data_IF_872856210072
#
_entry.id   IF_872856210072
#
_cell.length_a   1.000
_cell.length_b   1.000
_cell.length_c   1.000
_cell.angle_alpha   90.00
_cell.angle_beta   90.00
_cell.angle_gamma   90.00
#
_symmetry.space_group_name_H-M   'P 1'
#
loop_
_entity.id
_entity.type
_entity.pdbx_description
1 polymer ?
#
# COMPACT_ATOMS: atom_id res chain seq x y z
N UNK A 1 8.65 18.66 -5.81
CA UNK A 1 7.97 17.71 -5.55
C UNK A 1 7.40 17.19 -4.75
N UNK A 2 8.59 17.29 -3.69
CA UNK A 2 8.32 16.42 -2.45
C UNK A 2 7.67 16.93 -1.37
N UNK A 3 7.40 18.34 -1.44
CA UNK A 3 6.55 18.95 -0.37
C UNK A 3 4.93 18.79 -0.73
N UNK A 4 4.56 18.73 -2.44
CA UNK A 4 2.94 18.19 -2.55
C UNK A 4 3.09 16.89 -2.22
N UNK A 5 3.79 16.08 -2.19
CA UNK A 5 4.04 14.60 -1.63
C UNK A 5 3.03 14.24 0.22
N UNK A 6 4.14 14.94 0.54
CA UNK A 6 4.05 15.40 1.86
C UNK A 6 2.93 15.96 2.64
N UNK A 7 2.23 17.00 1.64
CA UNK A 7 1.12 17.27 1.85
C UNK A 7 0.12 16.79 1.96
N UNK A 8 -0.25 15.58 1.28
CA UNK A 8 -1.37 15.19 1.25
C UNK A 8 -1.12 13.42 2.68
N UNK A 9 0.29 13.64 3.20
CA UNK A 9 0.37 12.58 4.09
C UNK A 9 0.27 13.23 5.64
N UNK A 10 0.02 12.28 6.75
CA UNK A 10 -0.62 12.73 8.26
C UNK A 10 -0.35 11.67 8.77
N UNK A 11 0.38 11.57 10.02
CA UNK A 11 1.04 10.85 10.67
C UNK A 11 -0.30 10.57 11.67
N UNK A 12 -0.78 11.79 12.07
CA UNK A 12 -2.03 11.13 13.16
C UNK A 12 -2.82 10.47 12.61
N UNK A 13 -3.52 9.96 11.28
CA UNK A 13 -4.59 9.34 10.65
C UNK A 13 -4.35 8.14 10.75
N UNK A 14 -3.02 7.79 10.91
CA UNK A 14 -2.99 6.37 11.04
C UNK A 14 -2.26 5.78 12.14
N UNK A 15 -2.39 5.06 13.42
CA UNK A 15 -1.78 4.34 14.34
C UNK A 15 -0.72 3.37 14.02
N UNK A 16 -1.31 2.72 12.99
CA UNK A 16 -0.22 1.69 12.60
C UNK A 16 0.24 1.64 11.30
N UNK A 17 1.09 1.75 10.76
CA UNK A 17 2.41 1.31 9.16
C UNK A 17 0.95 0.70 8.38
N UNK A 18 0.43 -0.05 8.51
CA UNK A 18 -0.62 -0.75 7.48
C UNK A 18 -1.79 0.07 7.43
N UNK A 19 -1.76 0.39 7.88
CA UNK A 19 -3.12 1.95 8.41
C UNK A 19 -2.91 2.64 7.57
N UNK A 20 -1.26 3.09 7.62
CA UNK A 20 -0.73 4.29 7.26
C UNK A 20 -1.13 3.88 4.96
N UNK A 21 -0.68 2.69 5.04
CA UNK A 21 -0.92 2.11 3.77
C UNK A 21 -1.97 2.22 2.94
N UNK A 22 -3.34 1.85 3.79
CA UNK A 22 -4.59 1.85 3.63
C UNK A 22 -4.61 3.59 3.30
N UNK A 23 -4.71 4.20 4.02
CA UNK A 23 -5.05 6.03 3.55
C UNK A 23 -4.18 6.32 2.95
N UNK A 24 -2.91 5.44 2.19
CA UNK A 24 -2.43 6.17 1.19
C UNK A 24 -2.84 5.32 -0.22
N UNK A 25 -4.18 4.32 0.00
CA UNK A 25 -4.37 3.57 -1.27
C UNK A 25 -3.97 2.53 -1.46
N UNK A 26 -2.80 2.06 -0.71
CA UNK A 26 -1.57 1.02 -1.54
C UNK A 26 -2.40 -0.39 -0.33
N UNK A 27 -2.86 -0.34 0.28
CA UNK A 27 -3.70 -1.81 1.14
C UNK A 27 -3.99 -3.15 -0.18
N UNK A 28 -4.33 -4.14 0.31
CA UNK A 28 -4.90 -5.38 -0.49
C UNK A 28 -6.15 -5.21 0.38
N UNK A 29 -6.95 -6.03 -1.14
CA UNK A 29 -8.51 -5.88 -0.74
C UNK A 29 -8.58 -7.63 -1.02
N UNK A 30 -9.69 -7.70 -0.58
CA UNK A 30 -10.39 -9.42 -1.29
C UNK A 30 -11.13 -9.06 -2.19
N UNK A 31 -10.55 -9.93 -3.06
CA UNK A 31 -11.33 -9.69 -4.63
C UNK A 31 -12.56 -10.31 -4.18
N UNK A 32 -13.91 -9.70 -4.96
CA UNK A 32 -15.40 -10.06 -4.35
C UNK A 32 -15.99 -10.06 -5.70
N UNK A 33 -16.79 -11.10 -5.55
CA UNK A 33 -17.74 -11.23 -7.00
C UNK A 33 -18.86 -9.95 -7.19
N UNK A 34 -20.02 -10.09 -7.94
CA UNK A 34 -20.56 -8.38 -8.27
C UNK A 34 -21.84 -8.71 -7.52
N UNK A 35 -22.30 -10.20 -6.32
CA UNK A 35 -22.77 -10.29 -5.32
C UNK A 35 -21.99 -9.75 -3.91
N UNK A 36 -20.94 -9.68 -4.09
CA UNK A 36 -19.99 -9.07 -3.05
C UNK A 36 -19.50 -10.11 -2.02
N UNK A 37 -19.52 -11.61 -2.59
CA UNK A 37 -19.11 -12.64 -1.72
C UNK A 37 -17.58 -12.70 -2.22
N UNK A 38 -16.64 -13.26 -1.27
CA UNK A 38 -14.77 -13.48 -1.67
C UNK A 38 -14.82 -14.50 -2.46
N UNK A 39 -14.20 -14.14 -3.57
CA UNK A 39 -13.61 -15.52 -4.17
C UNK A 39 -12.13 -16.11 -3.67
N UNK A 40 -12.10 -17.03 -4.24
CA UNK A 40 -11.25 -17.97 -3.34
C UNK A 40 -10.28 -18.77 -4.95
N UNK A 41 -8.82 -18.86 -4.70
CA UNK A 41 -8.52 -19.54 -5.53
C UNK A 41 -8.63 -21.40 -5.53
N UNK A 42 -7.94 -22.54 -6.04
CA UNK A 42 -8.84 -23.39 -5.85
C UNK A 42 -8.12 -24.29 -4.81
N UNK A 43 -6.89 -23.67 -4.09
CA UNK A 43 -6.30 -23.96 -3.01
C UNK A 43 -7.63 -23.40 -1.79
N UNK A 44 -8.82 -22.92 -1.90
CA UNK A 44 -9.52 -22.25 -1.17
C UNK A 44 -8.84 -21.08 -0.76
N UNK A 45 -7.53 -20.13 -1.10
CA UNK A 45 -7.43 -19.03 -0.32
C UNK A 45 -7.57 -17.76 -1.08
N UNK A 46 -7.85 -17.12 -0.56
CA UNK A 46 -8.55 -15.34 -0.41
C UNK A 46 -8.20 -15.14 -1.34
N UNK A 47 -8.45 -15.07 -3.12
CA UNK A 47 -7.86 -13.92 -4.18
C UNK A 47 -8.20 -12.31 -3.36
N UNK A 48 -6.93 -11.84 -3.71
CA UNK A 48 -6.63 -9.97 -2.90
C UNK A 48 -6.32 -9.41 -4.23
N UNK A 49 -6.20 -8.39 -4.57
CA UNK A 49 -5.61 -7.40 -5.34
C UNK A 49 -5.22 -6.36 -4.49
N UNK A 50 -4.43 -5.60 -5.07
CA UNK A 50 -3.73 -4.28 -4.63
C UNK A 50 -5.11 -2.84 -4.74
N UNK A 51 -5.02 -2.48 -3.77
CA UNK A 51 -6.82 -1.38 -3.66
C UNK A 51 -6.76 -0.80 -4.97
N UNK A 52 -7.60 -0.20 -5.98
CA UNK A 52 -8.29 0.30 -7.03
C UNK A 52 -9.18 1.17 -7.32
N UNK A 53 -9.49 1.78 -8.43
CA UNK A 53 -10.35 2.46 -8.37
C UNK A 53 -11.94 1.80 -8.18
N UNK A 54 -12.11 1.03 -8.90
CA UNK A 54 -13.34 -0.42 -8.36
C UNK A 54 -13.65 -0.47 -7.06
N UNK A 55 -12.82 -0.14 -6.01
CA UNK A 55 -12.75 -0.32 -4.68
C UNK A 55 -13.41 0.23 -3.63
N UNK A 56 -14.33 1.02 -4.11
CA UNK A 56 -15.12 2.23 -3.22
C UNK A 56 -16.08 1.80 -2.60
N UNK A 57 -16.31 2.51 -1.35
CA UNK A 57 -17.02 2.27 -0.02
C UNK A 57 -18.47 2.79 -0.18
N UNK A 58 -19.36 2.55 0.36
CA UNK A 58 -20.80 3.85 0.92
C UNK A 58 -20.13 4.23 1.96
N UNK A 59 -20.41 5.60 2.14
CA UNK A 59 -20.22 6.16 3.93
C UNK A 59 -21.79 7.12 3.65
N UNK A 60 -21.76 7.19 4.50
CA UNK A 60 -22.48 8.74 4.97
C UNK A 60 -21.68 9.90 4.96
N UNK A 61 -22.52 10.99 4.78
CA UNK A 61 -22.09 12.12 5.22
C UNK A 61 -23.05 12.72 5.39
N UNK A 62 -22.98 14.09 5.90
CA UNK A 62 -24.47 14.87 5.91
C UNK A 62 -24.36 16.08 4.78
N UNK A 63 -25.54 16.16 4.24
CA UNK A 63 -25.64 17.07 3.33
C UNK A 63 -25.90 18.33 3.61
N UNK A 64 -25.94 19.80 2.38
CA UNK A 64 -26.11 21.06 2.75
C UNK A 64 -27.39 21.30 3.82
N UNK A 65 -28.66 20.18 4.10
CA UNK A 65 -29.78 20.65 4.42
C UNK A 65 -29.49 19.66 5.94
N UNK A 66 -28.49 18.97 6.33
CA UNK A 66 -28.64 18.42 7.59
C UNK A 66 -28.83 17.19 7.68
N UNK A 67 -29.42 17.06 6.68
CA UNK A 67 -29.54 15.16 6.67
C UNK A 67 -28.59 14.06 6.30
N UNK A 68 -28.65 12.97 7.08
CA UNK A 68 -27.38 11.67 6.65
C UNK A 68 -28.22 11.25 4.93
N UNK A 69 -27.07 11.39 4.36
CA UNK A 69 -27.16 10.93 2.82
C UNK A 69 -25.75 9.76 2.57
N UNK A 70 -26.01 9.19 1.94
CA UNK A 70 -25.06 7.96 1.46
C UNK A 70 -24.36 8.34 -0.12
N UNK A 71 -23.24 8.13 0.04
CA UNK A 71 -22.49 8.09 -1.32
C UNK A 71 -21.54 7.14 -1.14
N UNK A 72 -20.94 6.85 -2.68
CA UNK A 72 -20.26 5.69 -3.11
C UNK A 72 -19.31 6.46 -3.37
N UNK A 73 -17.86 5.90 -2.82
CA UNK A 73 -16.50 6.78 -3.21
C UNK A 73 -15.25 6.31 -3.22
N UNK A 74 -13.96 6.56 -3.01
CA UNK A 74 -12.92 6.19 -2.35
C UNK A 74 -12.50 6.47 -1.43
N UNK A 75 -12.02 5.55 -0.35
CA UNK A 75 -11.66 5.49 1.04
C UNK A 75 -10.30 5.47 1.13
N UNK A 76 -9.07 6.51 0.21
CA UNK A 76 -7.87 6.96 0.19
C UNK A 76 -8.03 7.99 -1.23
N UNK A 77 -6.76 8.80 -1.05
CA UNK A 77 -6.83 9.55 -1.88
C UNK A 77 -6.38 9.51 -3.03
N UNK A 78 -6.94 9.52 -4.37
CA UNK A 78 -6.42 9.01 -5.74
C UNK A 78 -5.41 9.97 -6.22
N UNK A 79 -5.34 11.12 -5.48
CA UNK A 79 -3.62 11.66 -6.03
C UNK A 79 -2.45 11.37 -5.48
N UNK A 80 -2.78 11.17 -4.42
CA UNK A 80 -1.70 10.99 -3.42
C UNK A 80 -1.30 8.99 -4.11
N UNK A 81 -2.04 8.69 -4.26
CA UNK A 81 -1.52 7.38 -4.90
C UNK A 81 -0.87 7.50 -6.66
N UNK A 82 -1.50 8.49 -7.17
CA UNK A 82 -0.70 8.34 -8.35
C UNK A 82 0.54 9.31 -8.09
N UNK A 83 0.66 10.05 -7.52
CA UNK A 83 2.26 10.53 -7.30
C UNK A 83 2.67 9.25 -6.43
N UNK A 84 2.83 8.67 -5.47
CA UNK A 84 3.89 7.48 -4.85
C UNK A 84 4.23 6.60 -6.47
N UNK A 85 2.63 6.16 -6.83
CA UNK A 85 3.17 5.29 -7.64
C UNK A 85 3.35 5.08 -9.19
N UNK A 86 2.91 6.43 -9.71
CA UNK A 86 3.26 6.74 -11.08
C UNK A 86 3.89 8.26 -11.41
N UNK A 87 4.99 8.64 -10.31
CA UNK A 87 5.85 9.48 -10.59
C UNK A 87 6.86 9.38 -9.67
N UNK A 88 6.69 8.97 -7.82
CA UNK A 88 8.28 8.90 -6.97
C UNK A 88 8.78 8.08 -7.31
N UNK A 89 8.06 7.10 -7.41
CA UNK A 89 8.38 5.61 -7.55
C UNK A 89 9.53 4.69 -8.67
N UNK A 90 9.07 5.85 -10.06
CA UNK A 90 10.21 5.85 -11.08
C UNK A 90 11.44 7.01 -10.90
N UNK A 91 11.18 7.92 -10.17
CA UNK A 91 11.84 9.44 -10.02
C UNK A 91 13.08 8.58 -8.55
N UNK A 92 12.63 7.39 -7.82
CA UNK A 92 13.70 6.21 -6.92
C UNK A 92 14.30 5.58 -7.62
N UNK A 93 14.12 4.59 -8.59
CA UNK A 93 14.44 3.82 -9.29
C UNK A 93 15.74 4.41 -10.32
N UNK A 94 15.38 5.32 -10.92
CA UNK A 94 16.15 6.52 -11.96
C UNK A 94 17.31 7.17 -10.92
N UNK A 95 16.74 7.09 -10.00
CA UNK A 95 18.38 7.87 -8.79
C UNK A 95 18.74 6.72 -8.25
N UNK A 96 18.50 5.53 -8.84
CA UNK A 96 18.97 4.51 -7.80
C UNK A 96 19.23 4.50 -6.32
N UNK A 97 18.73 4.82 -5.89
CA UNK A 97 18.69 5.01 -4.58
C UNK A 97 19.14 3.69 -3.67
N UNK A 98 20.16 3.81 -3.08
CA UNK A 98 20.70 2.51 -2.29
C UNK A 98 20.07 1.46 -1.55
N UNK A 99 18.85 1.55 -1.40
CA UNK A 99 18.11 1.25 -0.20
C UNK A 99 16.75 0.70 -0.99
N UNK A 100 15.94 1.57 -1.64
CA UNK A 100 14.69 0.77 -1.91
C UNK A 100 14.62 0.61 -3.53
N UNK A 101 15.85 1.48 -4.04
CA UNK A 101 15.57 -0.08 -5.72
C UNK A 101 16.06 -0.74 -5.03
N UNK A 102 17.29 -0.89 -4.44
CA UNK A 102 17.48 -2.71 -3.92
C UNK A 102 16.30 -3.38 -3.47
N UNK A 103 14.84 -2.87 -3.06
CA UNK A 103 14.13 -3.65 -2.32
C UNK A 103 12.99 -4.15 -3.69
N UNK A 104 12.94 -3.05 -4.56
CA UNK A 104 12.71 -3.02 -6.00
C UNK A 104 12.91 -4.37 -6.43
N UNK A 105 13.93 -4.47 -6.65
CA UNK A 105 14.99 -5.48 -7.46
C UNK A 105 14.38 -6.57 -6.99
N UNK A 106 15.12 -7.00 -5.89
CA UNK A 106 15.28 -8.29 -5.17
C UNK A 106 13.62 -8.73 -4.95
N UNK A 107 12.59 -8.05 -4.68
CA UNK A 107 11.24 -8.60 -4.97
C UNK A 107 11.00 -8.70 -6.29
N UNK A 108 10.85 -8.07 -7.24
CA UNK A 108 10.63 -8.14 -8.57
C UNK A 108 11.46 -9.46 -8.83
N UNK A 109 12.80 -10.11 -8.98
CA UNK A 109 12.89 -10.74 -9.17
C UNK A 109 12.47 -11.72 -8.27
N UNK A 110 11.95 -11.89 -7.02
CA UNK A 110 11.27 -12.89 -6.34
C UNK A 110 10.07 -13.18 -7.00
N UNK A 111 9.52 -12.23 -7.22
CA UNK A 111 7.90 -12.60 -8.19
C UNK A 111 8.43 -13.23 -9.52
N UNK A 112 9.01 -12.92 -10.01
CA UNK A 112 9.54 -13.53 -11.21
C UNK A 112 9.79 -14.84 -11.15
N UNK A 113 10.63 -15.21 -10.17
CA UNK A 113 10.50 -17.08 -9.82
C UNK A 113 9.80 -17.68 -8.97
N UNK A 114 8.40 -17.03 -8.78
CA UNK A 114 7.58 -17.57 -8.22
C UNK A 114 6.54 -18.60 -8.72
N UNK A 115 6.30 -19.65 -8.93
CA UNK A 115 5.33 -19.78 -9.64
C UNK A 115 3.57 -19.44 -9.48
N UNK A 116 3.47 -18.88 -8.54
CA UNK A 116 1.78 -18.57 -8.40
C UNK A 116 1.68 -16.78 -9.09
N UNK A 117 2.93 -16.69 -9.58
CA UNK A 117 3.02 -15.40 -10.44
C UNK A 117 3.28 -15.34 -11.67
N UNK A 118 3.34 -16.71 -12.12
CA UNK A 118 3.95 -16.95 -13.65
C UNK A 118 3.26 -16.74 -14.65
N UNK A 119 1.82 -16.84 -14.32
CA UNK A 119 0.56 -16.20 -15.74
C UNK A 119 0.54 -14.54 -15.43
N UNK A 120 1.05 -14.10 -14.44
CA UNK A 120 1.04 -12.64 -14.44
C UNK A 120 2.08 -11.70 -15.65
N UNK A 121 1.20 -10.91 -16.07
CA UNK A 121 2.24 -10.11 -17.21
C UNK A 121 3.48 -9.36 -16.59
N UNK A 122 4.42 -9.07 -17.03
CA UNK A 122 5.70 -8.08 -16.94
C UNK A 122 5.01 -6.82 -16.37
N UNK A 123 4.01 -6.04 -16.92
CA UNK A 123 3.99 -5.28 -16.48
C UNK A 123 3.31 -5.13 -15.02
N UNK A 124 2.53 -6.37 -14.66
CA UNK A 124 1.78 -6.63 -13.41
C UNK A 124 2.31 -6.78 -12.81
N UNK A 125 3.82 -8.07 -12.88
CA UNK A 125 4.90 -7.73 -11.86
C UNK A 125 5.76 -6.95 -11.14
N UNK A 126 5.77 -5.95 -12.47
CA UNK A 126 6.78 -4.67 -12.06
C UNK A 126 5.89 -3.80 -10.99
N UNK A 127 4.01 -3.67 -11.42
CA UNK A 127 3.60 -2.76 -10.72
C UNK A 127 3.43 -3.41 -8.81
N UNK A 128 3.58 -4.43 -8.87
CA UNK A 128 3.89 -5.05 -7.48
C UNK A 128 5.04 -4.64 -7.26
N UNK A 129 6.07 -4.88 -7.58
CA UNK A 129 7.45 -4.41 -7.17
C UNK A 129 7.01 -3.08 -6.62
N UNK A 130 6.65 -2.21 -7.77
CA UNK A 130 6.57 -0.59 -7.26
C UNK A 130 5.81 -0.18 -6.59
N UNK A 131 5.04 -0.88 -5.74
CA UNK A 131 4.03 -0.98 -5.01
C UNK A 131 4.89 -1.63 -3.45
N UNK A 132 5.73 -2.34 -2.91
CA UNK A 132 6.46 -3.16 -2.54
C UNK A 132 7.36 -2.34 -1.71
N UNK A 133 7.65 -1.50 -3.26
CA UNK A 133 9.11 -0.69 -2.67
C UNK A 133 8.25 0.69 -1.69
N UNK A 134 7.27 1.08 -2.73
CA UNK A 134 6.99 2.42 -2.19
C UNK A 134 6.28 2.49 -0.83
N UNK A 135 5.61 0.77 -0.25
CA UNK A 135 5.21 0.51 0.99
C UNK A 135 6.42 0.67 2.32
N UNK A 136 7.73 0.12 1.52
CA UNK A 136 8.66 0.44 2.08
C UNK A 136 9.23 1.38 2.74
N UNK A 137 9.24 2.18 2.12
CA UNK A 137 9.45 3.41 2.08
C UNK A 137 8.13 4.60 2.68
N UNK A 138 7.12 4.28 2.48
CA UNK A 138 5.84 5.11 3.49
C UNK A 138 6.15 4.37 5.10
N UNK A 139 6.49 3.32 5.06
CA UNK A 139 6.66 2.65 6.21
C UNK A 139 7.96 3.36 7.61
N UNK A 140 8.66 3.24 6.51
CA UNK A 140 10.28 4.34 7.03
C UNK A 140 9.64 5.51 7.35
N UNK A 141 8.88 6.40 6.29
CA UNK A 141 8.75 7.98 6.68
C UNK A 141 7.79 7.82 7.74
N UNK A 142 6.83 7.14 8.01
CA UNK A 142 6.00 6.54 9.21
C UNK A 142 6.43 6.56 10.49
N UNK A 143 7.04 6.20 10.53
CA UNK A 143 8.33 5.47 11.62
C UNK A 143 8.74 6.72 11.95
N UNK A 144 9.83 7.64 11.50
CA UNK A 144 10.36 8.75 11.46
C UNK A 144 9.77 10.26 11.52
N UNK A 145 8.58 10.24 11.55
CA UNK A 145 7.79 11.30 11.50
C UNK A 145 7.10 10.73 12.73
N UNK A 146 6.18 9.86 12.77
CA UNK A 146 5.97 9.79 14.67
C UNK A 146 7.18 9.87 15.66
N UNK A 147 8.10 9.14 15.79
CA UNK A 147 9.12 9.39 16.04
C UNK A 147 9.38 10.71 17.06
N UNK A 148 9.56 11.59 15.54
CA UNK A 148 10.21 12.88 15.65
C UNK A 148 8.87 14.13 16.13
N UNK A 149 7.78 13.24 16.52
CA UNK A 149 6.63 14.11 16.66
C UNK A 149 6.08 13.29 18.18
N UNK A 150 7.06 12.36 18.90
CA UNK A 150 6.68 11.50 19.96
C UNK A 150 5.19 10.57 20.35
N UNK A 151 4.80 10.35 19.00
CA UNK A 151 3.61 9.89 18.83
C UNK A 151 4.14 8.11 18.75
N UNK A 152 3.09 7.11 19.56
CA UNK A 152 3.84 6.15 19.81
C UNK A 152 3.56 5.28 18.50
N UNK A 153 4.80 4.24 18.11
CA UNK A 153 5.23 3.84 16.99
C UNK A 153 5.18 2.03 17.30
N UNK A 154 4.45 1.47 16.21
CA UNK A 154 4.50 -0.06 16.56
C UNK A 154 5.27 -0.38 15.53
N UNK A 155 6.03 -1.67 16.16
CA UNK A 155 6.79 -2.14 15.07
C UNK A 155 6.12 -3.01 13.64
N UNK A 156 6.59 -3.47 12.42
CA UNK A 156 6.30 -3.87 11.47
C UNK A 156 5.03 -5.01 11.89
N UNK A 157 4.28 -5.47 11.54
CA UNK A 157 3.50 -6.78 11.33
C UNK A 157 4.59 -7.83 11.18
N UNK A 158 5.51 -7.95 10.33
CA UNK A 158 6.50 -8.98 10.10
C UNK A 158 7.03 -9.67 11.01
N UNK A 159 7.52 -8.47 12.10
CA UNK A 159 8.06 -8.86 13.40
C UNK A 159 7.28 -8.88 14.45
N UNK A 160 5.99 -8.40 14.49
CA UNK A 160 5.10 -8.46 15.64
C UNK A 160 4.03 -9.65 15.98
N UNK A 161 3.77 -9.84 14.79
CA UNK A 161 3.14 -11.19 14.36
C UNK A 161 3.43 -12.44 14.04
N UNK A 162 4.44 -12.19 12.51
CA UNK A 162 5.04 -13.30 12.09
C UNK A 162 6.27 -13.84 12.69
N UNK A 163 6.84 -13.27 13.69
CA UNK A 163 8.33 -13.23 14.12
C UNK A 163 9.20 -13.56 12.73
N UNK A 164 8.75 -12.87 11.86
CA UNK A 164 9.90 -12.69 10.69
C UNK A 164 11.28 -11.45 10.94
N UNK A 165 12.24 -11.41 10.23
CA UNK A 165 13.22 -10.85 10.03
C UNK A 165 12.75 -9.69 9.29
N UNK A 166 13.47 -8.17 9.37
CA UNK A 166 13.16 -6.89 8.34
C UNK A 166 13.87 -7.65 7.30
N UNK A 167 13.37 -7.26 6.40
CA UNK A 167 14.00 -7.06 4.96
C UNK A 167 15.32 -6.31 4.94
N UNK A 168 16.24 -7.60 4.35
CA UNK A 168 17.83 -7.37 4.55
C UNK A 168 18.73 -7.69 5.95
N UNK A 169 17.63 -8.30 7.03
CA UNK A 169 18.34 -8.65 8.26
C UNK A 169 18.25 -10.77 8.27
N UNK A 170 18.30 -11.15 7.09
CA UNK A 170 18.99 -12.39 6.96
C UNK A 170 19.88 -12.99 7.23
N UNK A 171 20.43 -13.08 8.36
CA UNK A 171 21.69 -13.91 8.82
C UNK A 171 21.54 -14.68 9.53
#
# INVERSE_FOLDING_TARGET
>A
MAANIIAYLDPYKARHTSAFFKYAGLDVVISTNKDGEPLTDDEGNLLTHGRSRSDTEEYEYINKAGETATKKGLTYNPILKSKLIGVLASCIIKAKDPKYSKIYYDYKLRIQNTPKHANKSKGHQNSMALRYMIKSLLGDLWTCWRTKENLPVTPPYAVSKLDMNPHGFNY
#
